data_IF_089978919068
#
_entry.id   IF_089978919068
#
_cell.length_a   1.000
_cell.length_b   1.000
_cell.length_c   1.000
_cell.angle_alpha   90.00
_cell.angle_beta   90.00
_cell.angle_gamma   90.00
#
_symmetry.space_group_name_H-M   'P 1'
#
loop_
_entity.id
_entity.type
_entity.pdbx_description
1 polymer ?
#
# COMPACT_ATOMS: atom_id res chain seq x y z
N UNK A 1 12.81 4.44 -41.62
CA UNK A 1 11.23 3.89 -40.98
C UNK A 1 10.70 4.55 -39.91
N UNK A 2 10.52 6.14 -39.76
CA UNK A 2 10.50 6.92 -38.67
C UNK A 2 9.25 6.46 -37.82
N UNK A 3 9.20 5.90 -36.81
CA UNK A 3 7.82 4.97 -35.72
C UNK A 3 7.24 7.26 -35.51
N UNK A 4 6.16 6.87 -36.23
CA UNK A 4 5.00 7.68 -35.79
C UNK A 4 4.75 8.06 -34.46
N UNK A 5 5.41 9.23 -33.34
CA UNK A 5 5.16 9.21 -31.77
C UNK A 5 3.84 9.85 -32.33
N UNK A 6 2.38 9.03 -31.88
CA UNK A 6 1.46 9.61 -31.70
C UNK A 6 1.07 10.58 -30.90
N UNK A 7 1.00 11.67 -30.65
CA UNK A 7 0.42 12.47 -29.77
C UNK A 7 -1.09 12.70 -29.74
N UNK A 8 -1.30 11.50 -28.36
CA UNK A 8 -2.40 11.74 -27.79
C UNK A 8 -3.69 12.62 -27.51
N UNK A 9 -4.28 13.12 -28.69
CA UNK A 9 -5.27 13.82 -28.85
C UNK A 9 -6.16 14.47 -27.24
N UNK A 10 -6.27 15.29 -27.12
CA UNK A 10 -6.66 15.65 -26.00
C UNK A 10 -8.34 14.90 -25.92
N UNK A 11 -8.73 14.92 -26.38
CA UNK A 11 -9.99 14.03 -27.10
C UNK A 11 -9.88 12.87 -26.46
N UNK A 12 -8.82 11.96 -26.20
CA UNK A 12 -8.74 10.34 -25.61
C UNK A 12 -9.08 10.00 -24.15
N UNK A 13 -8.19 11.24 -23.18
CA UNK A 13 -8.66 11.66 -21.78
C UNK A 13 -9.72 11.48 -21.13
N UNK A 14 -10.66 12.08 -22.30
CA UNK A 14 -12.07 11.38 -21.59
C UNK A 14 -13.06 10.34 -21.30
N UNK A 15 -12.42 9.59 -22.89
CA UNK A 15 -13.07 8.54 -22.64
C UNK A 15 -12.36 7.33 -21.63
N UNK A 16 -11.49 7.58 -20.83
CA UNK A 16 -10.80 6.70 -20.34
C UNK A 16 -11.24 7.21 -18.32
N UNK A 17 -12.14 8.02 -18.30
CA UNK A 17 -12.32 8.56 -17.13
C UNK A 17 -11.22 9.48 -16.11
N UNK A 18 -10.48 9.71 -16.89
CA UNK A 18 -9.19 10.75 -16.31
C UNK A 18 -9.76 11.38 -15.35
N UNK A 19 -9.13 11.35 -14.43
CA UNK A 19 -9.66 12.22 -13.10
C UNK A 19 -7.94 12.73 -12.70
N UNK A 20 -7.62 14.30 -13.00
CA UNK A 20 -6.72 14.88 -12.83
C UNK A 20 -5.94 14.67 -11.18
N UNK A 21 -7.10 14.67 -10.58
CA UNK A 21 -6.75 14.72 -9.00
C UNK A 21 -7.64 14.10 -8.24
N UNK A 22 -6.79 12.23 -8.82
CA UNK A 22 -8.25 11.14 -7.61
C UNK A 22 -7.41 10.85 -6.55
N UNK A 23 -8.77 10.40 -6.01
CA UNK A 23 -8.99 10.49 -4.88
C UNK A 23 -7.57 9.45 -4.27
N UNK A 24 -6.65 9.96 -2.89
CA UNK A 24 -5.84 9.52 -2.25
C UNK A 24 -5.58 8.34 -1.30
N UNK A 25 -4.47 7.09 -1.58
CA UNK A 25 -4.62 6.27 -0.25
C UNK A 25 -4.80 7.37 1.43
N UNK A 26 -4.21 8.26 1.20
CA UNK A 26 -4.56 9.31 2.51
C UNK A 26 -5.71 9.45 2.74
N UNK A 27 -6.52 9.22 1.96
CA UNK A 27 -8.06 10.17 2.13
C UNK A 27 -8.86 8.71 2.54
N UNK A 28 -8.45 7.62 2.02
CA UNK A 28 -9.28 6.59 1.89
C UNK A 28 -9.07 6.05 3.68
N UNK A 29 -10.99 5.32 3.43
CA UNK A 29 -11.31 4.66 4.55
C UNK A 29 -10.52 3.26 5.62
N UNK A 30 -9.80 3.02 4.58
CA UNK A 30 -8.83 1.67 4.53
C UNK A 30 -7.46 2.26 4.77
N UNK A 31 -6.94 3.60 4.94
CA UNK A 31 -5.76 3.81 5.55
C UNK A 31 -5.32 3.96 6.47
N UNK A 32 -4.64 3.16 6.93
CA UNK A 32 -3.87 3.04 8.39
C UNK A 32 -2.69 3.68 8.35
N UNK A 33 -1.92 4.54 9.32
CA UNK A 33 -0.66 4.82 9.41
C UNK A 33 -1.10 4.11 11.29
N UNK A 34 -0.12 2.87 11.36
CA UNK A 34 0.62 1.87 12.36
C UNK A 34 1.96 1.93 12.29
N UNK A 35 2.08 1.67 14.08
CA UNK A 35 3.37 1.55 13.96
C UNK A 35 3.71 -0.54 13.45
N UNK A 36 4.92 -0.14 12.67
CA UNK A 36 4.95 -1.37 12.69
C UNK A 36 5.86 -2.29 13.29
N UNK A 37 5.91 -3.50 13.72
CA UNK A 37 6.76 -4.43 14.41
C UNK A 37 7.40 -5.10 13.33
N UNK A 38 8.51 -4.53 13.23
CA UNK A 38 9.86 -5.44 12.62
C UNK A 38 10.02 -6.99 13.35
N UNK A 39 10.43 -8.12 12.02
CA UNK A 39 10.33 -9.30 12.68
C UNK A 39 11.79 -9.77 12.28
N UNK A 40 12.70 -10.63 13.07
CA UNK A 40 13.74 -11.43 12.47
C UNK A 40 13.78 -13.05 12.33
N UNK A 41 14.21 -13.87 11.72
CA UNK A 41 13.88 -15.26 11.48
C UNK A 41 14.78 -15.67 12.01
N UNK A 42 14.99 -16.32 13.38
CA UNK A 42 16.17 -17.03 13.93
C UNK A 42 16.15 -18.44 13.93
N UNK A 43 17.11 -18.88 13.72
CA UNK A 43 17.20 -20.85 13.29
C UNK A 43 18.00 -20.70 15.08
N UNK A 44 17.37 -21.59 15.40
CA UNK A 44 18.34 -21.96 16.88
C UNK A 44 17.83 -23.88 17.31
N UNK A 45 18.19 -24.59 17.58
CA UNK A 45 18.38 -25.87 17.74
C UNK A 45 17.10 -26.01 18.99
N UNK A 46 16.00 -26.59 18.85
CA UNK A 46 15.05 -27.11 20.15
C UNK A 46 15.57 -27.84 20.85
N UNK A 47 15.08 -28.64 21.96
CA UNK A 47 15.35 -29.50 22.80
C UNK A 47 15.90 -30.94 22.53
N UNK A 48 15.19 -31.33 21.28
CA UNK A 48 15.64 -32.48 20.21
C UNK A 48 17.09 -32.31 19.80
N UNK A 49 17.26 -31.35 19.50
CA UNK A 49 18.65 -30.99 18.38
C UNK A 49 18.56 -30.34 16.95
N UNK A 50 17.17 -30.25 16.72
CA UNK A 50 16.62 -30.00 15.24
C UNK A 50 16.68 -28.51 15.19
N UNK A 51 17.17 -28.01 14.14
CA UNK A 51 17.05 -27.03 13.74
C UNK A 51 15.43 -26.25 13.80
N UNK A 52 14.81 -25.03 14.74
CA UNK A 52 14.15 -24.64 13.72
C UNK A 52 14.41 -23.59 14.23
N UNK A 53 13.13 -22.62 12.65
CA UNK A 53 13.67 -21.06 12.55
C UNK A 53 12.12 -20.91 12.81
N UNK A 54 11.99 -19.84 14.06
CA UNK A 54 11.31 -19.05 14.84
C UNK A 54 11.26 -17.43 14.10
N UNK A 55 9.83 -17.06 13.63
CA UNK A 55 9.81 -15.56 13.74
C UNK A 55 10.06 -14.99 15.17
N UNK A 56 10.79 -13.89 15.17
CA UNK A 56 10.94 -13.48 16.69
C UNK A 56 10.90 -11.62 16.30
N UNK A 57 9.58 -11.09 17.19
CA UNK A 57 9.55 -9.11 17.10
C UNK A 57 11.12 -9.03 17.35
N UNK A 58 11.15 -7.85 16.16
CA UNK A 58 12.71 -7.05 16.78
C UNK A 58 12.11 -5.61 17.84
N UNK A 59 12.10 -6.25 18.86
CA UNK A 59 11.82 -5.31 20.02
C UNK A 59 13.33 -4.14 19.34
N UNK A 60 12.74 -3.26 18.77
CA UNK A 60 13.35 -1.98 18.74
C UNK A 60 12.37 -1.31 19.57
N UNK A 61 13.51 0.01 20.15
CA UNK A 61 13.03 1.11 21.25
C UNK A 61 11.69 1.53 20.53
N UNK A 62 10.91 2.46 21.27
CA UNK A 62 9.60 2.84 21.00
C UNK A 62 9.89 4.21 20.08
N UNK A 63 11.45 4.61 20.07
CA UNK A 63 12.01 6.18 19.43
C UNK A 63 11.58 5.05 17.73
N UNK A 64 11.95 3.99 17.47
CA UNK A 64 12.47 2.92 16.36
C UNK A 64 11.62 1.89 15.76
N UNK A 65 10.85 2.67 16.23
CA UNK A 65 9.53 1.70 15.33
C UNK A 65 9.07 2.39 14.02
N UNK A 66 9.27 2.44 12.92
CA UNK A 66 8.75 2.73 11.66
C UNK A 66 7.16 2.94 11.69
N UNK A 67 6.89 4.11 11.60
CA UNK A 67 5.18 4.16 11.21
C UNK A 67 5.64 3.90 9.47
N UNK A 68 4.29 2.75 9.34
CA UNK A 68 3.86 2.78 8.53
C UNK A 68 2.89 2.90 7.75
N UNK A 69 2.80 3.55 6.58
CA UNK A 69 1.19 3.50 5.97
C UNK A 69 0.84 2.10 5.33
N UNK A 70 -0.32 1.84 5.69
CA UNK A 70 -1.15 0.37 5.56
C UNK A 70 -2.41 0.66 5.01
N UNK A 71 -2.63 0.01 3.58
CA UNK A 71 -3.73 -0.44 3.28
C UNK A 71 -4.53 -1.59 3.70
N UNK A 72 -6.06 -1.44 4.80
CA UNK A 72 -6.22 -2.50 5.48
C UNK A 72 -6.94 -3.41 4.86
N UNK A 73 -7.70 -2.64 3.43
CA UNK A 73 -8.44 -3.49 2.89
C UNK A 73 -7.52 -4.76 1.87
N UNK A 74 -6.41 -4.43 1.09
CA UNK A 74 -5.20 -5.34 0.42
C UNK A 74 -4.79 -6.20 1.51
N UNK A 75 -4.45 -5.69 2.60
CA UNK A 75 -3.19 -5.95 4.07
C UNK A 75 -2.03 -5.67 3.62
N UNK A 76 -1.13 -4.52 2.45
CA UNK A 76 0.21 -4.26 2.20
C UNK A 76 0.13 -3.12 2.48
N UNK A 77 1.50 -2.89 2.61
CA UNK A 77 1.94 -1.34 2.69
C UNK A 77 1.92 -0.42 1.31
N UNK A 78 1.51 0.85 1.84
CA UNK A 78 0.98 1.62 0.68
C UNK A 78 1.84 2.95 0.89
N UNK A 79 1.55 3.95 -0.56
CA UNK A 79 2.21 5.37 0.14
C UNK A 79 0.75 6.24 0.48
N UNK A 80 1.43 6.84 1.02
CA UNK A 80 -0.16 8.54 1.09
C UNK A 80 -0.92 9.10 -0.16
N UNK A 81 -0.12 8.60 -0.97
CA UNK A 81 -0.34 9.47 -2.48
C UNK A 81 -0.56 8.62 -3.70
N UNK A 82 -0.82 7.67 -2.91
CA UNK A 82 -1.14 5.79 -3.90
C UNK A 82 -2.56 6.19 -4.28
N UNK A 83 -2.98 5.62 -5.59
CA UNK A 83 -4.50 5.96 -6.36
C UNK A 83 -4.74 4.33 -6.47
N UNK A 84 -5.87 4.04 -6.34
CA UNK A 84 -6.78 2.34 -6.05
C UNK A 84 -8.06 2.87 -6.64
N UNK A 85 -8.68 1.67 -7.11
CA UNK A 85 -10.09 1.58 -7.84
C UNK A 85 -10.88 1.70 -6.70
N UNK A 86 -10.70 0.91 -5.80
CA UNK A 86 -11.21 0.72 -4.28
C UNK A 86 -11.07 1.17 -3.36
N UNK A 87 -10.98 3.04 -3.98
CA UNK A 87 -11.04 3.93 -2.64
C UNK A 87 -12.65 4.40 -1.95
N UNK A 88 -12.25 4.19 -0.95
CA UNK A 88 -14.09 5.05 -0.21
C UNK A 88 -13.61 6.23 0.55
N UNK A 89 -14.06 6.96 0.54
CA UNK A 89 -14.34 8.35 1.59
C UNK A 89 -14.61 8.35 3.32
N UNK A 90 -14.02 8.73 3.86
CA UNK A 90 -14.50 8.49 5.45
C UNK A 90 -16.09 8.42 5.69
N UNK A 91 -16.62 9.32 4.80
CA UNK A 91 -18.14 9.43 4.63
C UNK A 91 -19.07 8.83 3.94
N UNK A 92 -17.95 7.96 3.39
CA UNK A 92 -19.02 6.74 2.49
C UNK A 92 -18.85 7.16 1.06
N UNK A 93 -18.31 8.42 0.15
CA UNK A 93 -18.16 7.71 -1.49
C UNK A 93 -17.53 7.18 -1.96
N UNK A 94 -17.83 6.70 -2.75
CA UNK A 94 -17.17 6.14 -3.52
C UNK A 94 -16.75 5.74 -5.22
N UNK A 95 -15.41 5.25 -5.80
CA UNK A 95 -14.96 5.89 -6.89
C UNK A 95 -16.57 5.30 -7.69
N UNK A 96 -17.06 6.19 -8.29
CA UNK A 96 -18.09 5.50 -9.55
C UNK A 96 -17.12 5.52 -10.90
N UNK A 97 -17.35 4.57 -11.24
CA UNK A 97 -16.68 3.51 -12.54
C UNK A 97 -17.95 4.05 -13.88
N UNK A 98 -18.62 4.43 -13.35
CA UNK A 98 -19.74 4.54 -14.67
C UNK A 98 -20.86 3.18 -15.06
#
# INVERSE_FOLDING_TARGET
MAEHMTVVAHGAKAAQNFDPDPPRCMTCVYFRREPHTLHRFVSRPNRRGNMVTRKVPLRKDPILNPIVDRCSFGNFLTKPHGICDVWRSRTGEVIDHG
#
